data_IF_643191368428
#
_entry.id   IF_643191368428
#
_cell.length_a   1.000
_cell.length_b   1.000
_cell.length_c   1.000
_cell.angle_alpha   90.00
_cell.angle_beta   90.00
_cell.angle_gamma   90.00
#
_symmetry.space_group_name_H-M   'P 1'
#
loop_
_entity.id
_entity.type
_entity.pdbx_description
1 polymer ?
#
# COMPACT_ATOMS: atom_id res chain seq x y z
N UNK A 1 15.72 15.69 89.56
CA UNK A 1 16.62 15.82 88.40
C UNK A 1 16.67 14.74 88.32
N UNK A 2 16.29 13.63 88.32
CA UNK A 2 16.31 12.41 87.24
C UNK A 2 15.19 11.84 86.71
N UNK A 3 14.19 12.78 87.05
CA UNK A 3 12.63 12.88 86.13
C UNK A 3 12.57 13.96 85.26
N UNK A 4 12.97 15.14 85.53
CA UNK A 4 13.07 16.07 83.66
C UNK A 4 14.51 15.48 83.41
N UNK A 5 15.18 14.34 83.24
CA UNK A 5 16.07 13.97 82.29
C UNK A 5 15.70 12.90 81.95
N UNK A 6 14.81 11.95 82.53
CA UNK A 6 13.75 11.11 81.93
C UNK A 6 12.95 11.59 80.96
N UNK A 7 12.16 12.46 81.20
CA UNK A 7 11.40 13.50 79.93
C UNK A 7 12.09 13.76 78.77
N UNK A 8 13.27 14.70 78.46
CA UNK A 8 13.66 15.05 78.33
C UNK A 8 14.56 13.60 77.41
N UNK A 9 15.06 12.83 78.12
CA UNK A 9 15.60 11.82 77.04
C UNK A 9 14.30 11.29 76.32
N UNK A 10 12.87 10.80 76.39
CA UNK A 10 12.12 10.51 75.65
C UNK A 10 11.30 11.13 75.19
N UNK A 11 11.60 12.43 75.04
CA UNK A 11 11.30 13.33 74.26
C UNK A 11 12.52 13.23 72.94
N UNK A 12 13.73 13.48 73.36
CA UNK A 12 15.02 13.13 72.35
C UNK A 12 14.60 11.72 71.24
N UNK A 13 13.70 10.98 72.35
CA UNK A 13 14.06 9.60 71.37
C UNK A 13 12.47 9.76 70.56
N UNK A 14 11.61 10.00 71.06
CA UNK A 14 10.10 10.26 69.89
C UNK A 14 10.81 11.20 68.58
N UNK A 15 11.55 12.56 68.78
CA UNK A 15 11.66 13.32 68.26
C UNK A 15 12.79 12.20 66.86
N UNK A 16 13.81 11.50 67.40
CA UNK A 16 14.36 10.66 66.56
C UNK A 16 13.60 9.71 65.27
N UNK A 17 13.05 8.83 66.09
CA UNK A 17 12.02 8.47 65.18
C UNK A 17 10.95 9.14 64.36
N UNK A 18 10.69 10.42 64.84
CA UNK A 18 9.61 11.00 63.86
C UNK A 18 10.83 11.42 62.65
N UNK A 19 12.05 11.61 63.10
CA UNK A 19 13.21 12.20 61.74
C UNK A 19 13.05 11.02 60.86
N UNK A 20 13.64 9.35 61.46
CA UNK A 20 13.80 8.44 61.23
C UNK A 20 12.35 8.59 59.73
N UNK A 21 11.16 8.18 60.24
CA UNK A 21 10.17 8.39 59.23
C UNK A 21 9.80 9.05 58.46
N UNK A 22 10.62 10.35 58.69
CA UNK A 22 10.16 11.45 57.47
C UNK A 22 11.15 11.37 56.70
N UNK A 23 12.77 10.62 56.61
CA UNK A 23 13.51 10.42 56.06
C UNK A 23 13.32 9.51 54.80
N UNK A 24 12.57 8.11 55.59
CA UNK A 24 11.41 7.34 54.91
C UNK A 24 10.62 7.47 54.18
N UNK A 25 9.55 8.71 54.41
CA UNK A 25 8.94 9.44 53.32
C UNK A 25 9.40 10.14 52.18
N UNK A 26 10.05 10.97 52.46
CA UNK A 26 11.27 11.72 51.88
C UNK A 26 11.88 11.20 50.49
N UNK A 27 12.95 9.44 51.02
CA UNK A 27 13.32 8.36 50.58
C UNK A 27 11.85 7.97 49.02
N UNK A 28 10.87 7.79 50.27
CA UNK A 28 9.92 6.82 49.04
C UNK A 28 9.20 8.27 47.80
N UNK A 29 9.49 9.38 48.30
CA UNK A 29 8.92 10.25 47.66
C UNK A 29 9.80 10.58 46.35
N UNK A 30 11.38 10.31 46.44
CA UNK A 30 11.92 10.62 45.53
C UNK A 30 12.09 9.65 44.75
N UNK A 31 11.75 8.17 44.86
CA UNK A 31 11.55 7.40 44.04
C UNK A 31 10.61 7.39 43.40
N UNK A 32 9.27 7.82 43.75
CA UNK A 32 7.87 8.01 42.66
C UNK A 32 8.56 9.37 41.80
N UNK A 33 9.08 10.35 42.55
CA UNK A 33 9.21 11.47 41.33
C UNK A 33 10.24 10.95 40.37
N UNK A 34 11.47 9.79 40.58
CA UNK A 34 11.97 9.30 39.77
C UNK A 34 11.34 8.14 38.19
N UNK A 35 10.55 7.66 38.86
CA UNK A 35 9.74 6.74 38.54
C UNK A 35 8.75 7.52 37.10
N UNK A 36 7.73 8.72 37.97
CA UNK A 36 7.56 9.47 36.92
C UNK A 36 8.29 10.44 35.49
N UNK A 37 9.10 11.31 36.60
CA UNK A 37 10.43 11.67 35.69
C UNK A 37 10.83 10.55 34.57
N UNK A 38 10.76 9.42 34.85
CA UNK A 38 10.99 8.65 33.51
C UNK A 38 10.11 8.03 32.55
N UNK A 39 8.59 7.89 33.46
CA UNK A 39 7.00 7.39 32.61
C UNK A 39 6.50 8.63 31.95
N UNK A 40 6.83 10.09 32.64
CA UNK A 40 6.02 10.65 31.47
C UNK A 40 6.64 11.34 30.20
N UNK A 41 7.96 11.30 29.93
CA UNK A 41 8.03 11.81 28.38
C UNK A 41 8.07 10.21 27.38
N UNK A 42 7.56 8.94 28.13
CA UNK A 42 7.09 7.78 27.45
C UNK A 42 5.49 7.47 27.14
N UNK A 43 5.27 8.36 28.02
CA UNK A 43 3.86 8.49 27.48
C UNK A 43 3.72 9.41 26.61
N UNK A 44 3.92 10.82 26.84
CA UNK A 44 3.95 12.10 25.68
C UNK A 44 4.42 11.54 24.34
N UNK A 45 5.42 10.56 23.74
CA UNK A 45 5.60 9.86 22.89
C UNK A 45 4.48 9.03 22.13
N UNK A 46 4.01 8.07 23.26
CA UNK A 46 2.95 7.16 22.89
C UNK A 46 1.40 7.93 22.94
N UNK A 47 1.24 9.02 23.28
CA UNK A 47 0.14 10.00 22.77
C UNK A 47 0.04 10.57 21.33
N UNK A 48 1.56 11.13 21.09
CA UNK A 48 2.00 11.85 19.72
C UNK A 48 1.83 10.35 18.87
N UNK A 49 2.34 9.55 18.75
CA UNK A 49 1.98 8.29 18.17
C UNK A 49 0.68 8.29 17.76
N UNK A 50 -0.41 7.70 18.64
CA UNK A 50 -1.24 8.12 19.07
C UNK A 50 -2.46 9.09 18.21
N UNK A 51 -2.07 10.19 18.62
CA UNK A 51 -2.85 11.26 17.53
C UNK A 51 -2.41 10.94 15.85
N UNK A 52 -1.24 10.63 16.10
CA UNK A 52 -0.44 9.86 14.58
C UNK A 52 -1.48 8.90 13.92
N UNK A 53 -1.01 8.14 14.36
CA UNK A 53 -2.64 7.07 14.09
C UNK A 53 -4.07 7.21 14.14
N UNK A 54 -4.57 8.58 15.13
CA UNK A 54 -5.84 8.58 14.41
C UNK A 54 -5.91 9.76 13.55
N UNK A 55 -4.98 10.28 13.38
CA UNK A 55 -5.09 10.92 12.04
C UNK A 55 -4.94 10.46 11.13
N UNK A 56 -4.17 9.03 10.44
CA UNK A 56 -4.24 8.50 9.84
C UNK A 56 -5.81 7.24 9.59
N UNK A 57 -5.83 6.81 10.15
CA UNK A 57 -7.53 6.17 10.61
C UNK A 57 -8.00 7.09 10.14
N UNK A 58 -8.27 8.17 10.47
CA UNK A 58 -9.48 9.13 9.87
C UNK A 58 -8.81 9.57 8.19
N UNK A 59 -7.84 9.37 7.98
CA UNK A 59 -7.65 10.00 6.30
C UNK A 59 -7.93 8.76 5.60
N UNK A 60 -7.78 7.58 5.97
CA UNK A 60 -7.90 6.40 5.49
C UNK A 60 -9.32 6.03 5.44
N UNK A 61 -10.30 6.22 6.27
CA UNK A 61 -11.75 6.08 6.31
C UNK A 61 -12.71 7.03 5.26
N UNK A 62 -11.67 8.58 5.43
CA UNK A 62 -12.07 9.67 4.29
C UNK A 62 -11.76 9.00 2.72
N UNK A 63 -10.60 8.34 2.91
CA UNK A 63 -10.49 7.78 1.26
C UNK A 63 -11.14 7.05 0.89
N UNK A 64 -11.51 6.09 1.85
CA UNK A 64 -12.88 4.72 1.66
C UNK A 64 -13.73 5.30 1.03
N UNK A 65 -14.34 5.81 2.00
CA UNK A 65 -15.52 6.73 1.65
C UNK A 65 -15.72 7.48 0.05
N UNK A 66 -14.87 8.02 -0.08
CA UNK A 66 -14.50 8.88 -1.19
C UNK A 66 -14.52 8.07 -2.47
N UNK A 67 -13.42 6.86 -2.76
CA UNK A 67 -13.58 5.72 -3.38
C UNK A 67 -14.55 4.88 -3.51
N UNK A 68 -15.64 4.63 -2.26
CA UNK A 68 -16.93 4.20 -2.52
C UNK A 68 -18.03 5.08 -3.75
N UNK A 69 -17.85 6.28 -3.13
CA UNK A 69 -18.59 7.30 -3.80
C UNK A 69 -18.34 7.53 -5.50
N UNK A 70 -17.00 7.52 -5.61
CA UNK A 70 -16.53 7.52 -6.84
C UNK A 70 -16.75 6.21 -7.68
N UNK A 71 -17.06 5.25 -7.25
CA UNK A 71 -17.24 3.66 -7.94
C UNK A 71 -18.32 3.49 -8.09
N UNK A 72 -19.47 3.53 -7.27
CA UNK A 72 -20.91 4.10 -7.67
C UNK A 72 -21.00 5.30 -8.73
N UNK A 73 -20.53 6.40 -8.84
CA UNK A 73 -20.22 7.47 -9.52
C UNK A 73 -19.70 6.77 -10.93
N UNK A 74 -18.83 5.92 -10.88
CA UNK A 74 -18.35 5.52 -12.07
C UNK A 74 -19.27 4.28 -12.84
N UNK A 75 -19.59 3.76 -11.98
CA UNK A 75 -20.51 2.65 -12.76
C UNK A 75 -21.77 3.43 -13.01
N UNK A 76 -22.41 4.19 -13.02
CA UNK A 76 -23.52 4.73 -12.99
C UNK A 76 -23.18 5.39 -14.77
N UNK A 77 -21.97 5.74 -14.67
CA UNK A 77 -21.77 7.12 -16.13
C UNK A 77 -21.21 5.80 -16.75
N UNK A 78 -20.75 4.74 -16.55
CA UNK A 78 -20.66 3.56 -17.63
C UNK A 78 -21.83 2.83 -17.65
N UNK A 79 -22.52 2.48 -17.35
CA UNK A 79 -23.92 2.09 -17.61
C UNK A 79 -24.66 2.99 -18.78
N UNK A 80 -24.72 4.23 -18.52
CA UNK A 80 -24.99 4.78 -18.81
C UNK A 80 -24.74 5.29 -20.84
N UNK A 81 -22.97 5.51 -20.60
CA UNK A 81 -22.74 5.00 -21.93
C UNK A 81 -22.64 3.72 -22.86
N UNK A 82 -22.72 2.45 -22.15
CA UNK A 82 -22.89 1.52 -22.67
C UNK A 82 -24.69 1.80 -23.55
N UNK A 83 -25.95 2.04 -22.76
CA UNK A 83 -26.72 2.14 -23.11
C UNK A 83 -26.74 3.46 -24.14
N UNK A 84 -26.44 4.18 -24.40
CA UNK A 84 -26.18 5.11 -25.18
C UNK A 84 -25.89 4.81 -26.54
N UNK A 85 -24.32 3.69 -26.54
CA UNK A 85 -24.05 2.83 -27.44
C UNK A 85 -25.11 2.09 -28.30
N UNK A 86 -25.29 1.29 -27.02
CA UNK A 86 -26.92 0.66 -27.89
C UNK A 86 -27.92 1.18 -28.82
N UNK A 87 -28.14 2.34 -28.14
CA UNK A 87 -29.07 2.96 -29.10
C UNK A 87 -28.42 4.03 -30.20
N UNK A 88 -27.47 4.18 -30.13
CA UNK A 88 -26.60 5.02 -31.23
C UNK A 88 -26.71 3.15 -32.20
N UNK A 89 -26.35 2.52 -31.26
CA UNK A 89 -26.42 1.22 -32.68
C UNK A 89 -27.79 1.16 -33.43
N UNK A 90 -28.85 1.15 -32.88
CA UNK A 90 -30.21 0.84 -33.18
C UNK A 90 -30.22 2.00 -34.03
N UNK A 91 -30.09 3.01 -34.27
CA UNK A 91 -30.96 3.96 -35.57
C UNK A 91 -30.50 3.69 -36.73
N UNK A 92 -30.82 4.08 -37.72
CA UNK A 92 -30.31 3.88 -39.54
C UNK A 92 -30.69 5.46 -39.59
N UNK A 93 -29.48 6.00 -40.20
CA UNK A 93 -27.88 5.49 -40.18
C UNK A 93 -27.14 5.28 -38.58
N UNK A 94 -26.42 4.84 -38.47
CA UNK A 94 -26.11 4.63 -37.00
C UNK A 94 -25.45 6.15 -36.51
N UNK A 95 -25.84 6.84 -35.45
CA UNK A 95 -25.38 7.97 -34.75
C UNK A 95 -23.63 7.59 -34.36
N UNK A 96 -22.75 7.79 -35.70
CA UNK A 96 -21.85 7.25 -35.03
C UNK A 96 -20.78 8.43 -33.94
N UNK A 97 -21.39 9.71 -34.01
CA UNK A 97 -21.06 11.02 -33.32
C UNK A 97 -20.95 10.14 -31.47
N UNK A 98 -22.75 9.88 -31.44
CA UNK A 98 -23.19 9.46 -29.81
C UNK A 98 -22.01 8.32 -29.45
N UNK A 99 -21.82 7.15 -30.56
CA UNK A 99 -20.78 5.91 -30.55
C UNK A 99 -19.67 6.54 -29.70
N UNK A 100 -19.18 7.18 -30.81
CA UNK A 100 -17.73 7.67 -30.20
C UNK A 100 -17.55 8.52 -29.12
N UNK A 101 -18.52 9.38 -28.85
CA UNK A 101 -18.62 10.07 -27.34
C UNK A 101 -18.89 8.95 -26.42
N UNK A 102 -19.78 7.74 -26.22
CA UNK A 102 -20.09 7.13 -25.28
C UNK A 102 -18.77 6.30 -25.08
N UNK A 103 -17.79 6.24 -25.86
CA UNK A 103 -16.55 5.56 -26.38
C UNK A 103 -15.64 6.41 -25.29
N UNK A 104 -15.94 7.67 -25.65
CA UNK A 104 -15.02 8.41 -25.05
C UNK A 104 -14.85 8.79 -23.64
N UNK A 105 -16.28 8.88 -23.57
CA UNK A 105 -16.92 8.65 -21.31
C UNK A 105 -16.32 7.32 -20.85
N UNK A 106 -16.51 6.48 -21.49
CA UNK A 106 -15.79 5.11 -20.93
C UNK A 106 -14.74 4.91 -20.64
N UNK A 107 -13.64 5.49 -21.84
CA UNK A 107 -11.70 5.63 -21.76
C UNK A 107 -11.78 6.70 -20.59
N UNK A 108 -12.18 7.57 -20.62
CA UNK A 108 -12.15 8.46 -19.17
C UNK A 108 -12.60 8.30 -18.04
N UNK A 109 -13.66 7.69 -17.28
CA UNK A 109 -13.92 6.85 -16.10
C UNK A 109 -12.96 5.79 -16.01
N UNK A 110 -12.65 5.13 -16.87
CA UNK A 110 -11.79 4.02 -16.45
C UNK A 110 -10.09 4.43 -16.19
N UNK A 111 -9.90 5.64 -16.74
CA UNK A 111 -8.32 6.46 -16.37
C UNK A 111 -8.78 7.37 -14.96
N UNK A 112 -10.30 7.60 -14.59
CA UNK A 112 -10.32 8.04 -13.27
C UNK A 112 -10.57 7.06 -12.30
N UNK A 113 -10.93 5.76 -12.38
CA UNK A 113 -10.72 4.56 -11.47
C UNK A 113 -9.48 4.25 -11.28
N UNK A 114 -8.59 4.15 -12.27
CA UNK A 114 -7.23 3.99 -11.68
C UNK A 114 -6.77 5.04 -11.18
N UNK A 115 -6.64 6.48 -10.89
CA UNK A 115 -6.47 7.71 -10.12
C UNK A 115 -7.17 7.22 -8.90
N UNK A 116 -7.95 7.08 -8.91
CA UNK A 116 -8.66 6.42 -7.31
C UNK A 116 -8.49 5.37 -6.69
N UNK A 117 -8.21 4.16 -7.46
CA UNK A 117 -7.38 3.00 -6.97
C UNK A 117 -6.02 3.40 -6.36
N UNK A 118 -5.52 4.59 -6.60
CA UNK A 118 -4.03 5.17 -5.52
C UNK A 118 -3.99 5.87 -4.66
N UNK A 119 -5.68 6.03 -4.54
CA UNK A 119 -5.78 7.23 -3.33
C UNK A 119 -6.41 6.19 -1.95
N UNK A 120 -6.62 4.87 -2.53
CA UNK A 120 -7.02 4.08 -1.37
C UNK A 120 -5.60 3.25 -0.43
N UNK A 121 -5.43 3.09 0.74
CA UNK A 121 -4.70 2.42 1.41
C UNK A 121 -5.33 1.26 1.90
N UNK A 122 -6.65 1.08 1.39
CA UNK A 122 -7.25 -0.34 1.66
C UNK A 122 -8.26 -0.60 0.64
N UNK A 123 -8.00 -1.49 -0.16
CA UNK A 123 -8.29 -2.31 -1.43
C UNK A 123 -8.94 -3.44 -0.37
N UNK A 124 -9.49 -3.35 0.95
CA UNK A 124 -10.88 -3.91 1.87
C UNK A 124 -11.27 -4.30 2.03
N UNK A 125 -12.18 -3.65 0.74
CA UNK A 125 -13.95 -4.19 0.57
C UNK A 125 -14.39 -4.66 -0.76
N UNK A 126 -14.15 -4.92 -1.60
CA UNK A 126 -14.47 -5.20 -2.87
C UNK A 126 -14.55 -6.73 -3.10
N UNK A 127 -15.59 -7.20 -2.40
CA UNK A 127 -16.11 -8.49 -2.91
C UNK A 127 -15.47 -9.69 -2.30
N UNK A 128 -15.51 -9.90 -1.06
CA UNK A 128 -14.83 -11.30 -0.37
C UNK A 128 -16.01 -12.42 -0.87
N UNK A 129 -16.67 -12.24 -1.93
CA UNK A 129 -16.94 -13.58 -2.68
C UNK A 129 -15.34 -14.57 -3.25
N UNK A 130 -15.43 -15.56 -2.51
CA UNK A 130 -14.07 -16.37 -3.12
C UNK A 130 -14.44 -17.51 -4.06
N UNK A 131 -13.52 -17.33 -5.49
CA UNK A 131 -14.53 -18.19 -5.94
C UNK A 131 -13.58 -19.14 -6.88
N UNK A 132 -13.62 -20.08 -6.61
CA UNK A 132 -13.19 -21.72 -7.11
C UNK A 132 -12.34 -21.16 -8.46
N UNK A 133 -11.47 -20.87 -8.37
CA UNK A 133 -11.05 -20.74 -10.31
C UNK A 133 -10.14 -21.64 -11.02
N UNK A 134 -10.23 -22.04 -12.40
CA UNK A 134 -8.93 -22.62 -12.84
C UNK A 134 -7.93 -21.67 -12.86
N UNK A 135 -7.00 -22.08 -12.50
CA UNK A 135 -5.63 -21.24 -12.53
C UNK A 135 -5.52 -21.08 -13.80
N UNK A 136 -5.18 -21.88 -15.14
CA UNK A 136 -4.39 -21.76 -16.69
C UNK A 136 -5.96 -21.06 -17.27
N UNK A 137 -6.97 -20.92 -16.89
CA UNK A 137 -8.10 -19.98 -17.57
C UNK A 137 -7.94 -18.51 -17.15
N UNK A 138 -7.63 -18.27 -15.68
CA UNK A 138 -7.19 -17.37 -15.00
C UNK A 138 -5.83 -16.64 -16.33
N UNK A 139 -4.74 -17.43 -16.35
CA UNK A 139 -4.14 -16.65 -16.99
C UNK A 139 -4.17 -16.61 -18.84
N UNK A 140 -4.41 -17.58 -19.06
CA UNK A 140 -5.13 -16.77 -20.77
C UNK A 140 -5.19 -15.98 -20.82
N UNK A 141 -6.34 -15.69 -19.91
CA UNK A 141 -6.94 -14.37 -19.75
C UNK A 141 -6.34 -13.39 -19.64
N UNK A 142 -5.67 -13.10 -18.89
CA UNK A 142 -4.33 -12.07 -18.46
C UNK A 142 -3.70 -11.78 -19.73
N UNK A 143 -2.57 -13.33 -20.49
CA UNK A 143 -2.21 -13.26 -21.42
C UNK A 143 -3.13 -12.43 -23.02
N UNK A 144 -4.06 -12.56 -22.86
CA UNK A 144 -4.80 -12.34 -24.15
C UNK A 144 -5.09 -10.78 -23.95
N UNK A 145 -5.45 -10.78 -22.65
CA UNK A 145 -5.62 -9.01 -22.51
C UNK A 145 -4.73 -8.19 -22.61
N UNK A 146 -3.40 -8.40 -22.35
CA UNK A 146 -1.98 -7.91 -22.81
C UNK A 146 -1.43 -7.96 -23.79
N UNK A 147 -1.74 -9.05 -24.32
CA UNK A 147 -1.45 -9.00 -26.04
C UNK A 147 -2.32 -8.10 -27.10
N UNK A 148 -3.85 -7.79 -26.87
CA UNK A 148 -4.77 -7.06 -27.03
C UNK A 148 -4.16 -5.69 -26.75
N UNK A 149 -3.70 -5.48 -25.79
CA UNK A 149 -2.92 -3.85 -25.29
C UNK A 149 -1.57 -3.32 -25.75
N UNK A 150 -0.82 -4.76 -26.53
CA UNK A 150 0.60 -4.39 -27.14
C UNK A 150 0.35 -4.27 -28.56
N UNK A 151 -0.79 -4.75 -29.20
CA UNK A 151 -0.77 -4.79 -30.19
C UNK A 151 -1.25 -3.59 -30.86
N UNK A 152 -1.86 -2.56 -29.84
CA UNK A 152 -2.50 -1.30 -30.37
C UNK A 152 -0.85 -0.39 -29.60
N UNK A 153 -0.13 -0.65 -29.15
CA UNK A 153 0.93 -0.20 -28.80
C UNK A 153 2.48 -0.21 -29.63
N UNK A 154 2.27 -0.97 -30.61
CA UNK A 154 3.54 -1.18 -31.18
C UNK A 154 4.78 -2.43 -30.46
N UNK A 155 4.22 -2.72 -29.43
CA UNK A 155 5.31 -3.35 -28.60
C UNK A 155 5.39 -4.85 -28.59
N UNK A 156 6.02 -6.13 -29.11
CA UNK A 156 6.04 -7.21 -29.50
C UNK A 156 6.45 -7.65 -28.25
N UNK A 157 5.94 -8.09 -27.56
CA UNK A 157 5.95 -8.95 -26.33
C UNK A 157 5.56 -10.59 -26.02
N UNK A 158 6.32 -11.20 -25.81
CA UNK A 158 5.84 -12.96 -25.32
C UNK A 158 5.34 -12.92 -23.88
N UNK A 159 3.84 -13.40 -23.74
CA UNK A 159 3.62 -14.22 -22.58
C UNK A 159 3.76 -15.79 -22.85
N UNK A 160 4.81 -16.24 -22.20
CA UNK A 160 4.74 -17.96 -21.98
C UNK A 160 4.50 -18.29 -20.82
N UNK A 161 3.08 -19.59 -20.94
CA UNK A 161 2.72 -19.83 -20.02
C UNK A 161 2.92 -21.49 -19.40
N UNK A 162 4.14 -21.96 -18.45
CA UNK A 162 4.04 -23.40 -18.02
C UNK A 162 3.64 -23.82 -16.96
N UNK A 163 3.18 -24.89 -16.95
CA UNK A 163 2.46 -25.10 -15.47
C UNK A 163 1.94 -26.44 -15.78
N UNK A 164 1.22 -26.92 -14.75
CA UNK A 164 0.57 -27.82 -14.42
C UNK A 164 -0.82 -27.07 -13.92
N UNK A 165 -2.05 -27.40 -14.23
CA UNK A 165 -3.45 -26.56 -13.67
C UNK A 165 -3.76 -27.16 -12.57
N UNK A 166 -4.32 -26.15 -11.92
CA UNK A 166 -5.26 -26.33 -10.63
C UNK A 166 -6.41 -25.64 -10.37
N UNK A 167 -7.28 -26.00 -9.58
CA UNK A 167 -8.28 -24.96 -9.04
C UNK A 167 -7.59 -24.48 -7.60
N UNK A 168 -8.46 -23.52 -7.47
CA UNK A 168 -7.90 -22.41 -6.53
C UNK A 168 -9.21 -21.71 -5.73
N UNK A 169 -9.53 -21.72 -4.90
CA UNK A 169 -10.34 -21.01 -3.57
C UNK A 169 -9.77 -19.79 -3.61
N UNK A 170 -10.20 -18.47 -4.25
CA UNK A 170 -9.32 -17.20 -4.23
C UNK A 170 -10.42 -16.25 -4.64
N UNK A 171 -10.16 -14.65 -4.36
CA UNK A 171 -10.69 -13.36 -4.67
C UNK A 171 -10.20 -13.36 -6.07
N UNK A 172 -10.24 -13.53 -7.55
CA UNK A 172 -10.16 -13.71 -8.62
C UNK A 172 -9.88 -11.77 -9.22
N UNK A 173 -10.26 -11.26 -8.40
CA UNK A 173 -10.40 -9.37 -8.70
C UNK A 173 -8.80 -8.86 -8.08
N UNK A 174 -8.42 -9.41 -7.02
CA UNK A 174 -7.08 -9.61 -6.02
C UNK A 174 -6.16 -10.33 -7.01
N UNK A 175 -6.04 -11.94 -6.78
CA UNK A 175 -5.06 -12.02 -8.08
C UNK A 175 -4.77 -11.25 -9.33
N UNK A 176 -5.85 -11.13 -9.77
CA UNK A 176 -5.43 -10.14 -11.26
C UNK A 176 -4.77 -8.65 -10.90
N UNK A 177 -5.48 -7.87 -9.99
CA UNK A 177 -4.22 -6.96 -9.73
C UNK A 177 -3.04 -7.44 -9.09
N UNK A 178 -2.60 -7.99 -8.68
CA UNK A 178 -1.20 -8.59 -8.09
C UNK A 178 -0.33 -8.88 -9.49
N UNK A 179 -1.20 -9.73 -10.50
CA UNK A 179 -0.79 -10.07 -11.68
C UNK A 179 -0.41 -8.60 -12.67
N UNK A 180 -1.69 -8.09 -12.86
CA UNK A 180 -1.47 -6.68 -13.73
C UNK A 180 -0.42 -5.72 -13.19
N UNK A 181 -0.23 -6.21 -11.61
CA UNK A 181 1.01 -4.73 -11.44
C UNK A 181 2.11 -5.46 -11.45
N UNK A 182 2.80 -6.50 -11.20
CA UNK A 182 4.10 -7.51 -11.83
C UNK A 182 3.97 -7.51 -13.52
N UNK A 183 2.88 -7.37 -14.23
CA UNK A 183 2.75 -7.25 -15.49
C UNK A 183 3.55 -6.21 -16.22
N UNK A 184 2.78 -5.48 -15.81
CA UNK A 184 3.19 -3.35 -15.85
C UNK A 184 4.25 -3.21 -15.52
N UNK A 185 4.89 -3.56 -14.31
CA UNK A 185 6.08 -3.48 -13.74
C UNK A 185 7.05 -4.12 -14.96
N UNK A 186 6.60 -5.26 -15.48
CA UNK A 186 7.88 -6.22 -16.84
C UNK A 186 7.51 -5.28 -17.99
N UNK A 187 6.60 -4.69 -18.47
CA UNK A 187 6.23 -3.87 -19.75
C UNK A 187 6.93 -2.63 -19.63
N UNK A 188 7.24 -1.62 -18.59
CA UNK A 188 7.91 -1.09 -18.51
C UNK A 188 9.27 -0.89 -18.23
N UNK A 189 10.12 -2.06 -17.59
CA UNK A 189 11.40 -1.95 -17.78
C UNK A 189 11.93 -3.32 -19.05
N UNK A 190 11.01 -3.97 -19.54
CA UNK A 190 11.24 -4.53 -20.95
C UNK A 190 10.77 -3.39 -22.24
N UNK A 191 10.35 -2.37 -22.13
CA UNK A 191 9.99 -1.05 -22.61
C UNK A 191 11.53 -0.35 -22.34
N UNK A 192 12.10 0.03 -21.70
CA UNK A 192 13.03 0.83 -21.49
C UNK A 192 14.55 -0.03 -21.75
N UNK A 193 14.78 -1.38 -21.78
CA UNK A 193 15.89 -1.83 -22.19
C UNK A 193 15.48 -2.25 -24.05
N UNK A 194 14.09 -2.29 -24.31
CA UNK A 194 14.13 -2.42 -25.84
C UNK A 194 14.39 -0.79 -26.67
N UNK A 195 14.32 -0.04 -25.62
CA UNK A 195 15.02 1.52 -26.27
C UNK A 195 16.44 1.38 -26.82
N UNK A 196 17.07 0.78 -25.46
CA UNK A 196 18.62 0.64 -25.77
C UNK A 196 19.19 -0.01 -26.23
N UNK A 197 18.06 -1.05 -26.54
CA UNK A 197 18.89 -2.46 -27.33
C UNK A 197 17.71 -2.92 -28.17
N UNK A 198 17.60 -2.37 -30.05
CA UNK A 198 16.68 -2.92 -30.48
C UNK A 198 16.36 -4.35 -31.01
N UNK A 199 17.51 -4.82 -30.98
CA UNK A 199 17.92 -6.21 -30.75
C UNK A 199 16.82 -7.44 -30.23
N UNK A 200 17.07 -6.67 -28.86
CA UNK A 200 16.36 -7.64 -28.04
C UNK A 200 14.82 -7.63 -27.92
N UNK A 201 14.78 -9.33 -27.71
CA UNK A 201 12.88 -9.80 -27.52
C UNK A 201 12.54 -9.89 -26.66
N UNK A 202 11.47 -8.70 -25.88
CA UNK A 202 10.62 -8.74 -24.56
C UNK A 202 9.94 -9.78 -24.22
N UNK A 203 10.45 -10.69 -23.33
CA UNK A 203 9.90 -11.96 -22.76
C UNK A 203 9.30 -11.69 -21.14
N UNK A 204 8.23 -12.41 -20.96
CA UNK A 204 7.54 -12.87 -19.80
C UNK A 204 7.09 -14.32 -19.34
N UNK A 205 7.89 -14.95 -18.90
CA UNK A 205 7.42 -16.23 -18.52
C UNK A 205 6.87 -16.57 -17.00
N UNK A 206 6.04 -16.99 -17.18
CA UNK A 206 4.78 -17.45 -16.01
C UNK A 206 4.53 -19.43 -15.87
N UNK A 207 5.21 -19.09 -14.23
CA UNK A 207 5.22 -20.55 -14.38
C UNK A 207 4.60 -20.80 -12.91
N UNK A 208 3.56 -21.69 -13.46
CA UNK A 208 2.09 -21.97 -12.34
C UNK A 208 2.13 -23.38 -12.13
N UNK A 209 2.30 -24.09 -10.75
CA UNK A 209 2.05 -25.05 -10.18
C UNK A 209 1.15 -25.30 -8.71
N UNK A 210 1.00 -25.97 -8.10
CA UNK A 210 0.08 -26.12 -7.65
C UNK A 210 0.46 -25.09 -6.07
N UNK A 211 -0.06 -24.09 -5.56
CA UNK A 211 -0.05 -23.70 -4.72
C UNK A 211 1.04 -22.56 -5.08
N UNK A 212 1.71 -22.13 -6.01
CA UNK A 212 2.57 -21.26 -6.46
C UNK A 212 3.08 -20.68 -7.74
N UNK A 213 3.02 -19.87 -7.51
CA UNK A 213 2.75 -18.57 -9.43
C UNK A 213 4.26 -17.74 -9.30
N UNK A 214 4.94 -18.16 -10.18
CA UNK A 214 6.12 -17.07 -10.68
C UNK A 214 5.94 -16.79 -12.01
N UNK A 215 6.34 -15.24 -11.57
CA UNK A 215 6.37 -14.51 -12.70
C UNK A 215 7.97 -14.17 -12.72
N UNK A 216 8.36 -14.09 -14.13
CA UNK A 216 9.58 -13.54 -14.10
C UNK A 216 10.05 -12.98 -15.69
N UNK A 217 10.70 -11.79 -15.90
CA UNK A 217 10.82 -11.03 -16.83
C UNK A 217 12.34 -10.91 -17.41
N UNK A 218 12.51 -10.76 -19.10
CA UNK A 218 14.27 -10.87 -19.25
C UNK A 218 14.44 -9.23 -19.25
N UNK A 219 14.27 -8.77 -18.69
CA UNK A 219 14.35 -7.24 -18.16
C UNK A 219 16.12 -6.69 -18.06
N UNK A 220 16.38 -5.80 -17.53
CA UNK A 220 17.84 -5.75 -17.09
C UNK A 220 17.89 -6.08 -15.53
N UNK A 221 16.48 -6.46 -14.54
CA UNK A 221 16.72 -7.47 -13.75
C UNK A 221 17.13 -5.57 -12.52
N UNK A 222 16.62 -6.31 -11.01
CA UNK A 222 16.62 -4.94 -10.31
C UNK A 222 17.86 -4.98 -9.57
N UNK A 223 18.38 -3.65 -8.94
CA UNK A 223 19.65 -3.20 -8.70
C UNK A 223 19.89 -3.97 -7.28
N UNK A 224 20.90 -4.60 -6.70
CA UNK A 224 21.08 -5.39 -5.31
C UNK A 224 20.74 -4.28 -4.47
N UNK A 225 20.86 -2.62 -4.53
CA UNK A 225 21.12 -1.97 -3.67
C UNK A 225 19.81 -1.30 -3.07
N UNK A 226 18.61 -2.09 -3.88
CA UNK A 226 17.11 -1.61 -3.72
C UNK A 226 16.44 -2.87 -3.26
N UNK A 227 16.82 -3.88 -3.18
CA UNK A 227 16.04 -5.56 -3.46
C UNK A 227 15.17 -5.35 -2.12
N UNK A 228 15.86 -5.07 -0.47
CA UNK A 228 15.16 -4.82 0.44
C UNK A 228 14.25 -3.55 0.66
N UNK A 229 14.39 -2.68 0.02
CA UNK A 229 13.31 -1.91 -0.34
C UNK A 229 12.05 -1.66 -1.21
N UNK A 230 12.01 -2.25 -1.88
CA UNK A 230 11.29 -2.86 -3.20
C UNK A 230 9.73 -2.69 -2.59
N UNK A 231 9.55 -3.44 -1.65
CA UNK A 231 8.41 -4.23 -0.89
C UNK A 231 8.13 -2.94 0.03
N UNK A 232 8.99 -1.43 -0.17
CA UNK A 232 8.29 0.00 0.56
C UNK A 232 7.68 0.57 0.26
N UNK A 233 6.36 1.56 0.47
CA UNK A 233 5.66 1.85 0.02
C UNK A 233 6.19 3.06 -0.29
N UNK A 234 5.89 3.57 -1.82
CA UNK A 234 6.62 5.14 -2.68
C UNK A 234 7.69 4.86 -2.83
N UNK A 235 8.31 3.81 -3.28
CA UNK A 235 9.72 3.67 -3.95
C UNK A 235 9.87 3.16 -4.81
N UNK A 236 10.13 3.55 -5.82
CA UNK A 236 9.95 3.45 -7.37
C UNK A 236 11.70 4.04 -8.21
N UNK A 237 11.74 3.28 -8.95
CA UNK A 237 13.24 3.42 -9.89
C UNK A 237 12.92 3.83 -11.14
N UNK A 238 11.93 4.04 -11.30
CA UNK A 238 11.24 4.55 -12.71
C UNK A 238 11.54 6.16 -12.63
N UNK A 239 12.60 6.89 -14.13
CA UNK A 239 12.72 8.15 -13.56
C UNK A 239 11.59 9.22 -13.47
N UNK A 240 11.65 10.52 -12.81
CA UNK A 240 10.58 11.53 -12.36
C UNK A 240 10.35 12.11 -13.98
N UNK A 241 9.09 11.56 -14.21
CA UNK A 241 8.72 12.22 -15.37
C UNK A 241 8.43 14.03 -15.04
N UNK A 242 9.62 14.78 -15.65
CA UNK A 242 9.30 15.97 -15.18
C UNK A 242 7.74 16.32 -15.20
N UNK A 243 7.25 17.25 -13.86
CA UNK A 243 5.82 17.46 -13.68
C UNK A 243 4.78 17.38 -12.56
N UNK A 244 6.05 16.18 -11.72
CA UNK A 244 5.13 15.89 -10.29
C UNK A 244 6.05 16.63 -9.50
N UNK A 245 5.27 17.51 -8.54
CA UNK A 245 5.80 17.97 -7.06
C UNK A 245 6.36 16.80 -6.57
N UNK A 246 7.26 16.47 -5.53
CA UNK A 246 7.42 16.55 -4.29
C UNK A 246 8.79 16.82 -3.93
N UNK A 247 9.28 17.51 -3.30
CA UNK A 247 10.39 18.41 -2.85
C UNK A 247 10.11 17.12 -1.66
N UNK A 248 11.29 16.64 -1.22
CA UNK A 248 12.14 16.05 0.13
C UNK A 248 13.62 16.06 -0.23
N UNK A 249 13.67 17.42 0.34
CA UNK A 249 14.86 17.37 1.35
C UNK A 249 15.35 17.52 2.54
N UNK A 250 16.18 16.30 2.51
CA UNK A 250 17.30 16.48 3.25
C UNK A 250 17.90 15.24 3.56
N UNK A 251 19.22 15.03 3.02
CA UNK A 251 20.09 13.94 3.39
C UNK A 251 20.64 14.16 5.08
N UNK A 252 21.23 12.90 5.36
CA UNK A 252 21.34 13.29 6.86
C UNK A 252 21.48 11.66 7.69
N UNK A 253 22.78 11.18 7.00
CA UNK A 253 23.21 10.54 8.13
C UNK A 253 22.86 8.66 9.04
N UNK A 254 23.27 7.96 8.96
CA UNK A 254 22.86 7.09 10.46
C UNK A 254 23.47 5.53 10.42
N UNK A 255 24.23 4.87 9.80
CA UNK A 255 24.98 3.65 10.40
C UNK A 255 24.17 2.59 10.65
N UNK A 256 24.20 1.00 10.98
CA UNK A 256 24.31 0.05 11.34
C UNK A 256 22.72 -0.56 11.25
N UNK A 257 22.99 -2.13 10.93
CA UNK A 257 24.01 -2.87 10.63
C UNK A 257 23.44 -4.43 10.44
N UNK A 258 23.98 -5.19 9.86
CA UNK A 258 24.02 -6.46 9.13
C UNK A 258 23.09 -7.21 9.64
N UNK A 259 22.75 -8.23 8.69
CA UNK A 259 22.37 -9.69 8.18
C UNK A 259 20.98 -9.54 8.00
#
# INVERSE_FOLDING_TARGET
MSELLGEAQAALDASTALFAELDDYTGQARILANLVATLAPRLDVLTDQLADFTELAGLGMLAEALTHEVYNQTDRLMLQASSATKKAQATRPQNRDLIQFARDVTSTVSVLRALVAHLSPSLRYQRDSLETIEMSGLLKEVRDHFRSRWETSQFECKIALTGSDFDIEINRGRMLQVIDNLILNAEYWLKEKLERDPAFKPEIAIDYEPYRLRISDNGPGVDRSVEDALFEPFITLKPKKQGSICDVDQAGRGIHGRF
#
